data_IF_064186348145
#
_entry.id   IF_064186348145
#
_cell.length_a   1.000
_cell.length_b   1.000
_cell.length_c   1.000
_cell.angle_alpha   90.00
_cell.angle_beta   90.00
_cell.angle_gamma   90.00
#
_symmetry.space_group_name_H-M   'P 1'
#
loop_
_entity.id
_entity.type
_entity.pdbx_description
1 polymer ?
#
# COMPACT_ATOMS: atom_id res chain seq x y z
N UNK A 1 17.52 -5.00 -4.77
CA UNK A 1 17.09 -6.24 -4.03
C UNK A 1 15.51 -6.40 -4.26
N UNK A 2 14.79 -5.50 -4.39
CA UNK A 2 13.09 -5.93 -4.75
C UNK A 2 13.18 -6.21 -6.06
N UNK A 3 13.74 -6.15 -6.86
CA UNK A 3 13.46 -6.09 -8.27
C UNK A 3 12.49 -7.39 -8.52
N UNK A 4 11.69 -7.73 -9.28
CA UNK A 4 10.68 -9.03 -9.09
C UNK A 4 10.30 -9.68 -8.10
N UNK A 5 10.09 -9.01 -6.96
CA UNK A 5 9.30 -9.41 -5.58
C UNK A 5 8.48 -8.94 -5.44
N UNK A 6 7.22 -9.96 -5.59
CA UNK A 6 5.71 -9.93 -5.13
C UNK A 6 5.63 -9.23 -3.89
N UNK A 7 5.11 -8.53 -3.21
CA UNK A 7 4.71 -8.18 -2.13
C UNK A 7 3.29 -8.01 -1.82
N UNK A 8 2.26 -8.75 -0.99
CA UNK A 8 1.57 -8.11 -0.12
C UNK A 8 1.35 -7.35 1.27
N UNK A 9 1.09 -5.97 0.92
CA UNK A 9 0.53 -4.44 2.05
C UNK A 9 -0.68 -4.90 2.21
N UNK A 10 -0.82 -5.39 3.82
CA UNK A 10 -1.88 -5.06 4.50
C UNK A 10 -2.15 -3.89 5.17
N UNK A 11 -3.25 -2.98 5.15
CA UNK A 11 -3.25 -1.84 5.94
C UNK A 11 -4.43 -2.24 6.80
N UNK A 12 -4.53 -1.44 8.05
CA UNK A 12 -5.41 -1.78 9.21
C UNK A 12 -5.76 -0.49 9.72
N UNK A 13 -6.61 0.03 10.39
CA UNK A 13 -7.24 0.74 11.13
C UNK A 13 -6.12 1.33 11.97
N UNK A 14 -5.55 3.01 11.61
CA UNK A 14 -4.62 3.80 11.99
C UNK A 14 -4.27 4.91 11.78
N UNK A 15 -4.21 5.97 12.61
CA UNK A 15 -3.98 7.30 12.09
C UNK A 15 -2.65 7.25 11.35
N UNK A 16 -1.90 6.60 11.08
CA UNK A 16 -0.77 6.26 10.10
C UNK A 16 -0.95 6.02 8.92
N UNK A 17 -2.19 5.08 8.53
CA UNK A 17 -2.86 4.51 7.38
C UNK A 17 -2.37 5.36 6.20
N UNK A 18 -2.45 6.83 5.89
CA UNK A 18 -2.04 7.43 5.11
C UNK A 18 -0.55 7.10 4.10
N UNK A 19 0.06 7.63 5.26
CA UNK A 19 1.61 7.07 4.95
C UNK A 19 1.57 5.62 4.29
N UNK A 20 0.77 4.73 4.13
CA UNK A 20 0.85 3.89 3.47
C UNK A 20 1.41 4.11 1.72
N UNK A 21 0.75 5.15 1.00
CA UNK A 21 0.89 5.41 -0.19
C UNK A 21 2.89 6.18 0.07
N UNK A 22 3.91 6.71 0.84
CA UNK A 22 5.10 6.32 0.84
C UNK A 22 5.52 4.75 0.78
N UNK A 23 5.32 3.96 1.70
CA UNK A 23 5.74 2.84 1.72
C UNK A 23 5.56 1.74 0.00
N UNK A 24 4.39 2.14 -0.62
CA UNK A 24 4.03 1.58 -1.81
C UNK A 24 5.15 1.70 -2.96
N UNK A 25 5.13 3.15 -3.07
CA UNK A 25 5.96 4.25 -3.72
C UNK A 25 7.21 4.03 -4.09
N UNK A 26 7.84 3.54 -2.42
CA UNK A 26 9.04 3.32 -2.18
C UNK A 26 9.51 1.51 -2.95
N UNK A 27 8.37 0.69 -2.45
CA UNK A 27 8.64 -1.08 -2.62
C UNK A 27 8.69 -0.68 -4.45
N UNK A 28 7.45 -0.17 -5.17
CA UNK A 28 7.61 -0.42 -6.35
C UNK A 28 8.91 0.41 -7.61
N UNK A 29 9.66 1.90 -6.52
CA UNK A 29 10.77 2.33 -6.94
C UNK A 29 11.62 1.21 -7.39
N UNK A 30 11.85 0.74 -6.28
CA UNK A 30 12.94 -0.84 -5.89
C UNK A 30 12.65 -2.05 -6.69
N UNK A 31 11.33 -1.69 -7.61
CA UNK A 31 11.05 -2.82 -8.60
C UNK A 31 10.38 -3.79 -8.24
N UNK A 32 9.75 -3.71 -6.69
CA UNK A 32 8.50 -4.75 -6.41
C UNK A 32 7.41 -4.53 -7.00
N UNK A 33 6.65 -5.73 -6.91
CA UNK A 33 5.10 -6.04 -7.39
C UNK A 33 4.48 -5.77 -6.26
N UNK A 34 3.33 -4.75 -5.95
CA UNK A 34 2.68 -4.79 -4.70
C UNK A 34 1.45 -4.94 -5.11
N UNK A 35 0.68 -5.76 -3.75
CA UNK A 35 -0.70 -5.85 -4.22
C UNK A 35 -1.28 -5.41 -2.75
N UNK A 36 -2.43 -4.65 -2.89
CA UNK A 36 -2.45 -4.09 -1.24
C UNK A 36 -4.24 -4.97 -0.71
N UNK A 37 -4.15 -4.86 0.56
CA UNK A 37 -5.40 -5.35 1.58
C UNK A 37 -5.54 -4.28 2.12
N UNK A 38 -7.02 -4.23 2.16
CA UNK A 38 -7.25 -3.15 3.33
C UNK A 38 -8.75 -3.45 4.75
N UNK A 39 -8.15 -3.49 5.61
CA UNK A 39 -9.60 -3.50 6.55
C UNK A 39 -10.69 -2.26 6.20
N UNK A 40 -11.84 -3.07 6.97
CA UNK A 40 -13.15 -1.99 6.89
C UNK A 40 -12.14 -0.42 7.51
N UNK A 41 -12.17 -0.84 8.80
CA UNK A 41 -11.46 0.36 9.51
C UNK A 41 -10.35 1.11 8.97
N UNK A 42 -9.37 0.44 7.74
CA UNK A 42 -8.34 0.93 6.86
C UNK A 42 -9.21 2.23 6.31
N UNK A 43 -9.79 1.43 6.01
CA UNK A 43 -10.91 2.33 4.69
C UNK A 43 -11.54 4.14 5.20
N UNK A 44 -11.31 4.02 6.43
CA UNK A 44 -12.03 5.03 7.15
C UNK A 44 -10.83 6.58 7.24
N UNK A 45 -9.76 6.03 6.82
CA UNK A 45 -8.26 6.35 6.61
C UNK A 45 -7.23 6.67 5.65
N UNK A 46 -7.89 5.61 4.77
CA UNK A 46 -7.78 6.09 3.67
C UNK A 46 -8.27 5.31 2.38
N UNK A 47 -8.39 5.95 0.98
CA UNK A 47 -9.94 5.29 -0.11
C UNK A 47 -9.13 4.41 -0.83
N UNK A 48 -10.16 3.29 -1.08
CA UNK A 48 -9.70 2.57 -2.10
C UNK A 48 -8.97 3.29 -3.62
N UNK A 49 -9.57 4.31 -3.85
CA UNK A 49 -9.21 4.76 -5.36
C UNK A 49 -8.13 5.50 -4.98
N UNK A 50 -7.50 5.89 -3.83
CA UNK A 50 -6.17 6.00 -3.92
C UNK A 50 -5.10 5.61 -3.56
N UNK A 51 -5.50 4.29 -3.46
CA UNK A 51 -4.33 3.10 -3.57
C UNK A 51 -4.42 2.20 -4.93
N UNK A 52 -5.50 2.10 -5.71
CA UNK A 52 -5.52 1.98 -6.95
C UNK A 52 -4.68 2.73 -7.77
N UNK A 53 -4.47 4.23 -7.52
CA UNK A 53 -3.72 4.91 -8.31
C UNK A 53 -2.43 4.50 -8.17
N UNK A 54 -1.86 4.11 -7.30
CA UNK A 54 -0.44 3.84 -6.90
C UNK A 54 0.47 1.98 -7.26
N UNK A 55 -0.62 1.40 -6.99
CA UNK A 55 0.17 0.12 -7.34
C UNK A 55 -0.63 -0.95 -8.98
#
# INVERSE_FOLDING_TARGET
MLKGKKIILGITGSIAAYKACYIIRGLIKQGAEVQVVITPAGKEFITPITLSALT
#
